data_IF_297794050995
#
_entry.id   IF_297794050995
#
_cell.length_a   1.000
_cell.length_b   1.000
_cell.length_c   1.000
_cell.angle_alpha   90.00
_cell.angle_beta   90.00
_cell.angle_gamma   90.00
#
_symmetry.space_group_name_H-M   'P 1'
#
loop_
_entity.id
_entity.type
_entity.pdbx_description
1 polymer ?
#
# COMPACT_ATOMS: atom_id res chain seq x y z
N UNK A 1 -3.94 13.72 -3.00
CA UNK A 1 -2.88 12.87 -3.09
C UNK A 1 -3.05 11.92 -4.09
N UNK A 2 -1.57 11.27 -4.88
CA UNK A 2 -1.40 10.93 -6.28
C UNK A 2 -0.39 9.43 -5.98
N UNK A 3 -0.56 8.59 -7.06
CA UNK A 3 0.22 7.34 -6.84
C UNK A 3 1.29 7.84 -8.34
N UNK A 4 2.01 7.79 -8.00
CA UNK A 4 3.22 8.49 -8.96
C UNK A 4 3.94 6.96 -9.62
N UNK A 5 4.10 6.07 -8.83
CA UNK A 5 4.79 5.26 -9.34
C UNK A 5 4.45 3.93 -8.87
N UNK A 6 4.81 2.64 -8.88
CA UNK A 6 4.44 1.19 -8.24
C UNK A 6 5.42 0.27 -8.84
N UNK A 7 6.53 -0.31 -7.96
CA UNK A 7 6.82 -1.48 -8.43
C UNK A 7 6.98 -2.78 -7.31
N UNK A 8 6.89 -3.92 -8.19
CA UNK A 8 6.57 -4.81 -7.43
C UNK A 8 7.19 -5.89 -8.02
N UNK A 9 8.01 -6.73 -7.09
CA UNK A 9 8.75 -7.93 -7.40
C UNK A 9 8.49 -8.82 -6.77
N UNK A 10 8.56 -10.38 -7.39
CA UNK A 10 8.19 -11.87 -6.86
C UNK A 10 6.77 -11.96 -6.31
N UNK A 11 5.54 -10.74 -7.19
CA UNK A 11 4.65 -10.59 -6.48
C UNK A 11 3.48 -11.18 -7.59
N UNK A 12 3.22 -12.70 -7.48
CA UNK A 12 1.91 -13.30 -8.22
C UNK A 12 2.83 -13.66 -9.91
N UNK A 13 2.71 -13.14 -10.54
CA UNK A 13 2.98 -13.07 -12.04
C UNK A 13 3.65 -11.95 -11.90
N UNK A 14 4.29 -11.11 -11.50
CA UNK A 14 5.06 -10.23 -11.47
C UNK A 14 6.40 -10.20 -11.08
N UNK A 15 7.45 -10.82 -11.71
CA UNK A 15 8.67 -10.93 -10.97
C UNK A 15 9.82 -10.11 -11.10
N UNK A 16 9.26 -8.93 -11.79
CA UNK A 16 9.72 -7.71 -11.89
C UNK A 16 9.30 -6.47 -12.70
N UNK A 17 8.10 -5.93 -11.90
CA UNK A 17 7.58 -5.14 -13.03
C UNK A 17 7.32 -3.30 -12.41
N UNK A 18 7.44 -2.39 -12.86
CA UNK A 18 7.49 -0.83 -12.61
C UNK A 18 6.52 -0.44 -13.78
N UNK A 19 5.79 0.21 -12.87
CA UNK A 19 4.66 1.08 -13.44
C UNK A 19 4.98 2.72 -13.08
N UNK A 20 5.61 3.63 -14.08
CA UNK A 20 5.62 5.07 -14.07
C UNK A 20 4.93 6.12 -14.22
N UNK A 21 5.26 6.73 -13.61
CA UNK A 21 4.09 8.11 -14.43
C UNK A 21 2.18 7.81 -14.36
N UNK A 22 2.26 7.68 -13.22
CA UNK A 22 0.72 6.86 -13.34
C UNK A 22 -0.25 7.89 -13.07
N UNK A 23 -0.70 8.45 -14.27
CA UNK A 23 -2.16 9.66 -14.11
C UNK A 23 -2.86 9.24 -13.08
N UNK A 24 -3.61 10.46 -12.73
CA UNK A 24 -4.92 10.42 -12.12
C UNK A 24 -6.09 9.81 -12.17
N UNK A 25 -5.89 9.53 -13.30
CA UNK A 25 -7.10 8.79 -14.06
C UNK A 25 -6.04 7.49 -14.85
N UNK A 26 -6.08 6.29 -14.42
CA UNK A 26 -5.24 5.13 -15.65
C UNK A 26 -6.37 4.03 -15.93
N UNK A 27 -5.79 3.94 -17.46
CA UNK A 27 -6.68 2.98 -17.81
C UNK A 27 -5.83 1.93 -18.41
N UNK A 28 -6.26 0.55 -17.68
CA UNK A 28 -4.94 -0.43 -17.89
C UNK A 28 -5.82 -1.81 -18.98
N UNK A 29 -5.32 -1.21 -20.33
CA UNK A 29 -5.83 -2.44 -21.29
C UNK A 29 -4.76 -3.67 -21.33
N UNK A 30 -5.40 -4.62 -21.55
CA UNK A 30 -4.35 -6.25 -22.39
C UNK A 30 -5.12 -7.13 -22.61
N UNK A 31 -4.40 -7.93 -22.86
CA UNK A 31 -4.58 -9.32 -22.83
C UNK A 31 -5.44 -10.30 -21.65
N UNK A 32 -6.19 -11.54 -21.83
CA UNK A 32 -6.59 -12.10 -20.36
C UNK A 32 -5.32 -12.44 -20.02
N UNK A 33 -5.10 -12.61 -18.49
CA UNK A 33 -4.11 -13.08 -17.57
C UNK A 33 -2.88 -12.25 -17.78
N UNK A 34 -2.70 -11.30 -18.33
CA UNK A 34 -1.55 -10.62 -18.07
C UNK A 34 -1.25 -9.72 -16.81
N UNK A 35 -2.16 -10.08 -15.63
CA UNK A 35 -1.55 -9.83 -14.56
C UNK A 35 -2.46 -8.31 -14.28
N UNK A 36 -3.39 -8.17 -14.87
CA UNK A 36 -4.31 -6.80 -14.82
C UNK A 36 -5.08 -6.83 -13.32
N UNK A 37 -5.89 -7.80 -13.43
CA UNK A 37 -6.59 -8.19 -11.80
C UNK A 37 -5.67 -8.43 -10.73
N UNK A 38 -4.42 -8.79 -10.52
CA UNK A 38 -3.29 -8.94 -9.98
C UNK A 38 -2.81 -7.89 -9.48
N UNK A 39 -2.60 -6.70 -10.38
CA UNK A 39 -2.41 -5.34 -10.13
C UNK A 39 -3.23 -4.49 -9.27
N UNK A 40 -4.58 -4.59 -9.76
CA UNK A 40 -5.76 -4.32 -8.40
C UNK A 40 -5.62 -4.92 -7.28
N UNK A 41 -5.17 -6.25 -6.97
CA UNK A 41 -5.52 -6.80 -6.04
C UNK A 41 -4.48 -6.71 -4.81
N UNK A 42 -3.27 -5.95 -5.08
CA UNK A 42 -2.38 -5.03 -4.50
C UNK A 42 -2.80 -4.16 -3.72
N UNK A 43 -4.02 -3.03 -3.84
CA UNK A 43 -4.46 -2.32 -3.00
C UNK A 43 -5.07 -3.15 -2.25
N UNK A 44 -6.20 -4.24 -2.63
CA UNK A 44 -6.54 -4.79 -1.74
C UNK A 44 -5.91 -5.63 -0.23
N UNK A 45 -4.54 -6.20 -1.00
CA UNK A 45 -3.71 -6.49 -0.31
C UNK A 45 -3.05 -5.66 0.89
N UNK A 46 -2.55 -4.47 0.30
CA UNK A 46 -2.23 -3.52 1.33
C UNK A 46 -3.27 -2.97 2.06
N UNK A 47 -4.67 -2.88 1.63
CA UNK A 47 -5.40 -2.15 3.09
C UNK A 47 -5.41 -3.35 3.82
N UNK A 48 -5.62 -4.71 3.24
CA UNK A 48 -5.82 -6.15 4.41
C UNK A 48 -4.63 -6.25 5.21
N UNK A 49 -3.37 -6.06 4.97
CA UNK A 49 -2.13 -5.92 5.39
C UNK A 49 -2.14 -4.75 6.72
N UNK A 50 -2.96 -3.67 6.29
CA UNK A 50 -2.49 -2.56 7.29
C UNK A 50 -4.08 -2.87 8.15
N UNK A 51 -5.13 -3.08 8.14
CA UNK A 51 -6.41 -3.35 8.43
C UNK A 51 -6.06 -4.61 10.12
N UNK A 52 -4.81 -5.40 8.94
CA UNK A 52 -5.01 -6.86 10.28
C UNK A 52 -4.02 -6.88 10.19
N UNK A 53 -2.95 -7.93 9.45
CA UNK A 53 -1.90 -8.45 9.43
C UNK A 53 -1.27 -8.94 7.86
N UNK A 54 0.06 -9.23 8.10
CA UNK A 54 0.82 -9.78 6.73
C UNK A 54 0.14 -10.83 7.00
N UNK A 55 -0.27 -11.80 7.63
CA UNK A 55 -0.63 -13.23 7.81
C UNK A 55 -2.08 -13.47 7.14
N UNK A 56 -2.64 -12.55 7.42
CA UNK A 56 -3.82 -12.78 7.12
C UNK A 56 -3.96 -12.17 5.42
N UNK A 57 -3.71 -11.28 5.63
CA UNK A 57 -3.49 -10.59 4.46
C UNK A 57 -3.57 -11.75 2.79
N UNK A 58 -2.18 -12.18 3.16
CA UNK A 58 -1.31 -13.48 2.56
C UNK A 58 -2.78 -14.69 2.23
N UNK A 59 -2.97 -14.71 3.57
CA UNK A 59 -3.84 -15.83 3.63
C UNK A 59 -5.36 -15.35 2.70
N UNK A 60 -5.97 -14.57 3.09
CA UNK A 60 -6.96 -14.09 2.16
C UNK A 60 -6.52 -14.11 0.28
N UNK A 61 -5.27 -13.71 0.14
CA UNK A 61 -4.92 -13.80 -1.37
C UNK A 61 -4.61 -15.11 -1.49
N UNK A 62 -3.65 -15.76 -1.06
CA UNK A 62 -2.90 -17.16 -1.22
C UNK A 62 -3.87 -18.64 -1.09
N UNK A 63 -5.40 -18.17 -0.21
CA UNK A 63 -5.53 -19.24 0.77
C UNK A 63 -4.86 -20.09 1.55
N UNK A 64 -4.76 -21.51 1.07
CA UNK A 64 -3.94 -22.34 2.54
C UNK A 64 -2.71 -22.46 1.96
N UNK A 65 -2.09 -22.01 1.06
CA UNK A 65 -0.66 -21.87 1.02
C UNK A 65 -0.25 -20.56 0.67
N UNK A 66 -1.07 -19.25 1.48
CA UNK A 66 -0.09 -17.85 1.98
C UNK A 66 0.45 -17.34 0.88
N UNK A 67 1.77 -16.98 1.73
CA UNK A 67 2.85 -16.81 1.07
C UNK A 67 3.25 -17.55 -0.15
N UNK A 68 3.54 -18.64 -0.21
CA UNK A 68 4.02 -19.23 -1.24
C UNK A 68 3.45 -18.99 -3.11
N UNK A 69 2.11 -18.91 -2.28
CA UNK A 69 1.23 -18.77 -3.82
C UNK A 69 1.03 -17.08 -3.98
N UNK A 70 1.26 -16.51 -2.77
CA UNK A 70 1.31 -14.92 -3.41
C UNK A 70 3.02 -14.74 -4.29
N UNK A 71 4.07 -15.63 -3.52
CA UNK A 71 5.15 -15.24 -4.51
C UNK A 71 5.02 -15.57 -5.61
N UNK A 72 6.14 -14.91 -6.60
CA UNK A 72 5.96 -15.49 -8.09
C UNK A 72 6.81 -17.23 -7.68
N UNK A 73 6.41 -17.68 -9.09
CA UNK A 73 6.62 -18.87 -8.85
C UNK A 73 8.15 -18.60 -9.92
N UNK A 74 8.87 -19.75 -9.18
CA UNK A 74 10.25 -20.19 -9.31
C UNK A 74 10.88 -18.95 -8.92
N UNK A 75 10.65 -18.22 -8.13
CA UNK A 75 11.25 -16.94 -7.62
C UNK A 75 11.56 -17.05 -6.38
N UNK A 76 13.23 -16.46 -5.61
CA UNK A 76 13.63 -17.31 -4.26
C UNK A 76 13.16 -15.39 -3.60
N UNK A 77 13.80 -15.31 -2.44
CA UNK A 77 13.49 -14.12 -1.84
C UNK A 77 12.52 -13.60 -1.09
N UNK A 78 12.63 -12.28 -1.32
CA UNK A 78 10.98 -11.89 -0.55
C UNK A 78 10.31 -11.05 -1.50
N UNK A 79 9.18 -11.25 -1.24
CA UNK A 79 7.93 -10.07 -2.04
C UNK A 79 8.11 -8.62 -1.64
N UNK A 80 8.64 -8.22 -2.71
CA UNK A 80 8.85 -6.68 -2.86
C UNK A 80 7.76 -5.43 -3.25
N UNK A 81 7.30 -4.86 -2.74
CA UNK A 81 6.34 -3.74 -2.77
C UNK A 81 6.56 -2.79 -2.97
N UNK A 82 7.11 -1.76 -3.72
CA UNK A 82 7.68 -0.22 -3.65
C UNK A 82 6.24 0.69 -4.63
N UNK A 83 6.06 1.67 -3.37
CA UNK A 83 4.85 2.77 -3.85
C UNK A 83 5.88 4.21 -3.86
N UNK A 84 5.35 5.54 -4.82
CA UNK A 84 5.73 6.64 -4.72
C UNK A 84 4.55 7.08 -4.90
N UNK A 85 4.30 8.03 -3.88
CA UNK A 85 2.75 8.73 -4.29
C UNK A 85 3.32 10.74 -3.47
N UNK A 86 2.90 11.47 -3.87
CA UNK A 86 2.45 12.99 -3.47
C UNK A 86 1.15 12.88 -2.10
N UNK A 87 1.51 13.28 -0.98
CA UNK A 87 0.36 13.33 -0.46
C UNK A 87 -0.68 14.98 -1.38
N UNK A 88 -0.17 16.11 -1.44
CA UNK A 88 -0.65 17.77 -2.19
C UNK A 88 0.71 17.44 -3.29
N UNK A 89 0.23 18.33 -4.05
CA UNK A 89 0.65 18.32 -5.70
C UNK A 89 2.30 18.89 -5.42
N UNK A 90 2.12 19.88 -4.14
CA UNK A 90 3.57 20.51 -4.51
C UNK A 90 4.35 19.68 -3.07
N UNK A 91 3.58 19.11 -2.48
CA UNK A 91 4.63 18.23 -1.22
C UNK A 91 5.55 17.27 -2.67
N UNK A 92 6.82 17.06 -0.98
CA UNK A 92 7.45 15.99 -1.62
C UNK A 92 7.51 14.33 -1.50
N UNK A 93 8.34 13.78 -3.13
CA UNK A 93 7.81 12.68 -3.18
C UNK A 93 8.27 11.78 -1.86
N UNK A 94 7.04 10.91 -1.45
CA UNK A 94 7.04 10.13 -0.48
C UNK A 94 7.57 8.20 -1.36
N UNK A 95 7.84 7.88 -0.72
CA UNK A 95 8.32 6.20 -1.33
C UNK A 95 8.42 5.11 0.26
N UNK A 96 7.29 4.83 -0.03
CA UNK A 96 7.25 3.78 0.78
C UNK A 96 7.56 1.99 0.35
N UNK A 97 8.31 1.35 1.01
CA UNK A 97 8.50 -0.04 0.69
C UNK A 97 8.09 -0.74 1.43
N UNK A 98 7.93 -2.27 1.59
CA UNK A 98 7.44 -3.12 1.91
C UNK A 98 8.52 -4.58 1.56
N UNK A 99 9.18 -5.41 2.16
CA UNK A 99 9.27 -6.58 1.85
C UNK A 99 8.70 -7.79 2.79
N UNK A 100 8.44 -8.40 2.15
CA UNK A 100 7.94 -9.54 3.17
C UNK A 100 8.59 -10.92 2.59
N UNK A 101 9.16 -11.74 3.89
CA UNK A 101 9.39 -13.08 3.17
C UNK A 101 9.03 -13.98 4.90
N UNK A 102 9.28 -15.02 4.05
CA UNK A 102 9.51 -16.43 5.09
C UNK A 102 10.39 -16.77 6.12
N UNK A 103 9.90 -16.94 7.44
CA UNK A 103 10.90 -17.25 8.57
C UNK A 103 10.36 -18.78 9.29
N UNK A 104 10.42 -20.14 8.97
CA UNK A 104 10.05 -21.08 9.73
C UNK A 104 9.12 -21.05 9.39
N UNK A 105 7.97 -20.90 7.96
CA UNK A 105 6.75 -21.17 7.64
C UNK A 105 6.07 -19.89 7.47
N UNK A 106 6.43 -19.09 8.98
CA UNK A 106 5.56 -17.68 9.15
C UNK A 106 6.19 -16.46 8.13
N UNK A 107 5.06 -15.66 8.00
CA UNK A 107 5.17 -15.17 7.10
C UNK A 107 5.78 -13.66 7.91
N UNK A 108 6.90 -12.69 7.43
CA UNK A 108 7.49 -11.89 8.50
C UNK A 108 7.63 -10.48 7.31
N UNK A 109 7.94 -9.24 7.74
CA UNK A 109 7.92 -7.85 7.46
C UNK A 109 9.47 -8.19 7.52
N UNK A 110 10.21 -8.51 6.56
CA UNK A 110 11.68 -8.72 6.60
C UNK A 110 12.85 -7.12 6.53
N UNK A 111 11.62 -6.22 5.53
CA UNK A 111 11.91 -4.54 5.73
C UNK A 111 10.79 -3.76 5.74
N UNK A 112 10.18 -2.92 6.65
CA UNK A 112 9.49 -1.79 6.01
C UNK A 112 10.23 -0.50 5.80
N UNK A 113 10.36 0.44 4.97
CA UNK A 113 10.79 1.69 5.14
C UNK A 113 9.79 2.65 4.41
N UNK A 114 10.04 3.72 5.13
CA UNK A 114 9.50 5.32 4.69
C UNK A 114 10.46 6.41 4.17
N UNK A 115 10.65 6.93 2.95
CA UNK A 115 11.59 7.61 2.74
C UNK A 115 10.92 8.99 2.08
N UNK A 116 11.39 10.18 2.01
CA UNK A 116 11.07 11.23 1.51
C UNK A 116 12.44 11.69 0.93
N UNK A 117 11.78 12.33 -0.08
CA UNK A 117 12.48 13.58 -1.53
C UNK A 117 12.47 14.39 -1.49
N UNK A 118 13.40 15.80 -0.71
CA UNK A 118 12.80 16.69 -0.46
C UNK A 118 14.11 17.38 -1.60
N UNK A 119 13.45 17.56 -2.52
CA UNK A 119 14.26 18.62 -3.82
C UNK A 119 14.83 17.38 -4.61
N UNK A 120 15.25 18.23 -5.77
CA UNK A 120 15.78 17.44 -6.66
C UNK A 120 16.87 16.83 -6.60
N UNK A 121 18.16 17.33 -5.40
CA UNK A 121 19.49 16.95 -5.40
C UNK A 121 19.57 16.66 -3.73
N UNK A 122 19.81 15.66 -2.96
CA UNK A 122 20.12 15.11 -1.70
C UNK A 122 19.78 13.85 -1.63
N UNK A 123 20.20 13.50 -0.08
CA UNK A 123 19.91 12.06 0.29
C UNK A 123 18.43 12.07 0.87
N UNK A 124 17.90 10.77 0.40
CA UNK A 124 16.66 10.40 0.88
C UNK A 124 16.63 10.11 2.71
N UNK A 125 15.65 11.22 2.93
CA UNK A 125 15.27 10.94 4.67
C UNK A 125 14.49 9.32 4.95
N UNK A 126 14.93 9.08 5.48
CA UNK A 126 14.39 7.96 6.20
C UNK A 126 13.68 8.16 7.70
N UNK A 127 12.20 8.17 7.34
CA UNK A 127 11.35 8.37 8.44
C UNK A 127 10.83 7.23 9.45
N UNK A 128 10.98 5.78 8.50
CA UNK A 128 10.51 4.58 8.98
C UNK A 128 11.38 3.71 8.82
N UNK A 129 12.21 2.69 9.40
CA UNK A 129 13.14 1.68 8.91
C UNK A 129 12.97 0.51 10.10
N UNK A 130 11.75 -0.30 9.47
CA UNK A 130 11.44 -1.74 10.29
C UNK A 130 12.21 -2.69 9.93
N UNK A 131 12.81 -4.03 10.10
CA UNK A 131 13.02 -5.28 10.17
C UNK A 131 12.82 -6.21 11.09
N UNK A 132 11.31 -7.26 10.62
CA UNK A 132 11.24 -7.68 11.70
C UNK A 132 10.80 -7.66 12.42
N UNK A 133 9.92 -6.31 12.71
CA UNK A 133 9.19 -5.79 13.97
C UNK A 133 9.82 -5.26 15.19
N UNK A 134 10.87 -4.27 14.54
CA UNK A 134 12.63 -4.05 15.13
C UNK A 134 12.60 -2.87 13.96
N UNK A 135 12.75 -1.60 14.96
CA UNK A 135 13.40 -0.17 14.53
C UNK A 135 13.51 0.63 14.37
N UNK A 136 13.23 2.00 13.62
CA UNK A 136 12.85 3.52 14.41
C UNK A 136 12.15 4.33 13.21
N UNK A 137 11.38 5.12 14.08
CA UNK A 137 11.01 6.42 13.60
C UNK A 137 11.18 7.63 14.27
N UNK A 138 11.07 8.43 13.12
CA UNK A 138 11.37 10.14 13.09
C UNK A 138 10.57 10.73 13.82
N UNK A 139 10.59 11.19 14.99
CA UNK A 139 9.18 11.79 15.64
C UNK A 139 9.30 13.29 15.94
N UNK A 140 9.87 13.77 15.03
CA UNK A 140 10.34 15.87 15.19
C UNK A 140 9.64 16.39 13.77
N UNK A 141 8.55 17.08 13.85
CA UNK A 141 7.94 17.78 12.90
C UNK A 141 9.06 18.53 11.47
N UNK A 142 8.85 17.84 10.43
CA UNK A 142 9.34 17.95 9.24
C UNK A 142 9.50 19.47 8.88
N UNK A 143 8.75 20.38 8.86
CA UNK A 143 7.96 21.30 8.51
C UNK A 143 9.25 22.60 8.70
N UNK A 144 9.91 21.72 10.35
CA UNK A 144 10.65 23.02 11.10
C UNK A 144 12.17 22.57 11.01
N UNK A 145 12.33 21.10 10.02
CA UNK A 145 13.75 20.65 10.08
C UNK A 145 14.20 20.96 8.72
N UNK A 146 15.41 21.83 8.65
CA UNK A 146 16.12 21.95 7.47
C UNK A 146 17.14 20.65 7.34
N UNK A 147 17.75 20.24 8.04
CA UNK A 147 19.03 19.39 7.92
C UNK A 147 18.30 17.88 8.39
N UNK A 148 18.98 16.77 7.54
CA UNK A 148 18.81 15.64 7.77
C UNK A 148 19.45 15.13 9.33
N UNK A 149 20.19 15.54 9.92
CA UNK A 149 21.11 15.36 11.01
C UNK A 149 20.50 15.83 12.30
N UNK A 150 19.35 16.97 12.16
CA UNK A 150 18.49 16.97 13.29
C UNK A 150 17.41 15.93 12.99
N UNK A 151 16.98 15.19 13.09
CA UNK A 151 15.91 14.22 12.87
C UNK A 151 16.58 13.65 13.86
N UNK A 152 15.34 13.64 15.24
CA UNK A 152 15.54 12.55 16.35
C UNK A 152 14.16 11.72 16.15
N UNK A 153 14.92 10.04 16.46
CA UNK A 153 14.81 8.60 15.66
C UNK A 153 14.32 8.26 17.25
N UNK A 154 13.57 7.57 17.28
CA UNK A 154 12.98 6.90 18.55
C UNK A 154 13.06 5.11 18.10
N UNK A 155 13.20 4.50 19.15
CA UNK A 155 13.51 3.07 18.29
C UNK A 155 12.34 2.37 19.14
N UNK A 156 11.56 1.74 18.53
CA UNK A 156 10.41 1.22 18.85
C UNK A 156 10.21 -0.38 18.16
N UNK A 157 9.42 -1.35 18.93
CA UNK A 157 9.60 -2.69 18.82
C UNK A 157 7.87 -3.00 18.99
N UNK A 158 7.63 -4.35 17.72
CA UNK A 158 6.41 -4.13 17.46
C UNK A 158 5.97 -5.21 17.92
N UNK A 159 4.63 -5.43 18.76
CA UNK A 159 4.41 -6.78 19.02
C UNK A 159 4.54 -8.25 18.22
N UNK A 160 4.82 -8.14 17.01
CA UNK A 160 4.90 -9.46 16.33
C UNK A 160 5.20 -8.27 15.12
N UNK A 161 6.43 -9.47 14.28
CA UNK A 161 7.06 -9.18 13.46
C UNK A 161 6.16 -9.20 11.57
N UNK A 162 4.65 -9.60 12.12
CA UNK A 162 3.81 -9.84 10.74
C UNK A 162 3.09 -8.37 11.30
N UNK A 163 3.41 -7.42 11.54
CA UNK A 163 2.45 -6.27 11.60
C UNK A 163 3.10 -5.20 11.22
N UNK A 164 2.34 -4.32 10.25
CA UNK A 164 3.03 -3.29 9.98
C UNK A 164 3.65 -2.05 10.77
N UNK A 165 4.68 -1.51 10.43
CA UNK A 165 4.96 -0.96 11.65
C UNK A 165 4.47 0.40 11.56
N UNK A 166 3.58 0.65 10.28
CA UNK A 166 2.75 2.24 9.64
C UNK A 166 1.46 2.08 10.60
N UNK A 167 0.68 0.77 10.78
CA UNK A 167 -0.10 0.26 11.47
C UNK A 167 0.19 1.35 12.80
N UNK A 168 0.97 0.64 13.26
CA UNK A 168 1.33 1.21 15.13
C UNK A 168 1.71 2.54 14.75
N UNK A 169 2.40 3.14 14.44
CA UNK A 169 2.85 4.75 14.34
C UNK A 169 1.53 5.42 13.67
N UNK A 170 0.68 5.11 12.89
CA UNK A 170 -0.51 5.76 12.24
C UNK A 170 -1.47 6.18 13.46
N UNK A 171 -1.66 5.65 14.46
CA UNK A 171 -2.72 5.90 15.09
C UNK A 171 -1.99 7.18 16.45
N UNK A 172 -0.86 7.09 16.23
CA UNK A 172 0.09 8.81 17.00
C UNK A 172 -0.36 9.64 15.99
N UNK A 173 -0.84 10.89 16.72
CA UNK A 173 -0.82 11.95 15.66
C UNK A 173 0.19 12.70 15.73
N UNK A 174 1.78 12.38 16.12
CA UNK A 174 3.02 12.40 16.54
C UNK A 174 3.88 12.01 15.40
N UNK A 175 3.16 11.57 14.19
CA UNK A 175 3.89 11.06 13.20
C UNK A 175 2.46 11.27 11.95
N UNK A 176 2.22 12.54 11.43
CA UNK A 176 1.34 13.27 10.25
C UNK A 176 1.56 12.44 9.05
N UNK A 177 2.88 12.27 8.85
CA UNK A 177 3.47 11.48 7.62
C UNK A 177 3.00 10.21 7.42
N UNK A 178 3.13 9.09 8.66
CA UNK A 178 2.37 8.21 8.26
C UNK A 178 0.90 7.83 8.50
N UNK A 179 0.41 8.94 9.23
CA UNK A 179 -1.22 8.97 9.70
C UNK A 179 -1.41 9.12 8.00
N UNK A 180 -0.86 10.00 7.12
CA UNK A 180 -1.56 10.13 5.77
C UNK A 180 -1.48 8.95 4.87
N UNK A 181 -0.44 7.96 5.28
CA UNK A 181 -0.34 7.06 4.52
C UNK A 181 -1.05 6.20 4.98
N UNK A 182 -1.53 5.59 6.28
CA UNK A 182 -2.39 4.93 7.09
C UNK A 182 -3.92 5.43 6.35
N UNK A 183 -4.56 6.76 6.39
CA UNK A 183 -5.60 6.96 5.95
C UNK A 183 -5.66 6.66 4.35
N UNK A 184 -4.65 6.81 3.69
CA UNK A 184 -4.42 6.27 2.21
C UNK A 184 -4.97 4.96 1.96
N UNK A 185 -4.28 3.95 2.42
CA UNK A 185 -4.13 2.66 1.90
C UNK A 185 -5.64 2.24 2.96
N UNK A 186 -6.39 2.92 3.95
CA UNK A 186 -7.54 2.56 4.56
C UNK A 186 -8.67 2.97 3.50
N UNK A 187 -8.21 3.94 2.48
CA UNK A 187 -9.01 4.59 1.83
C UNK A 187 -9.47 4.22 0.42
N UNK A 188 -8.38 3.00 -0.18
CA UNK A 188 -8.39 2.00 -1.08
C UNK A 188 -9.43 1.73 -1.28
N UNK A 189 -10.61 1.28 -2.02
CA UNK A 189 -11.53 1.15 -2.80
C UNK A 189 -11.08 0.16 -3.88
N UNK A 190 -11.38 -1.51 -4.21
CA UNK A 190 -11.02 -2.01 -5.54
C UNK A 190 -12.65 -2.43 -5.63
N UNK A 191 -13.31 -2.28 -6.45
CA UNK A 191 -14.68 -2.60 -7.36
C UNK A 191 -14.29 -3.26 -8.22
N UNK A 192 -15.45 -4.30 -8.20
CA UNK A 192 -15.24 -5.25 -9.36
C UNK A 192 -16.45 -4.97 -9.95
N UNK A 193 -16.90 -4.61 -11.25
CA UNK A 193 -17.98 -4.08 -11.75
C UNK A 193 -18.29 -4.90 -12.84
N UNK A 194 -19.54 -6.01 -12.07
CA UNK A 194 -20.13 -7.03 -12.90
C UNK A 194 -21.25 -5.99 -13.73
N UNK A 195 -20.98 -6.12 -15.16
CA UNK A 195 -21.93 -5.83 -16.15
C UNK A 195 -23.48 -6.65 -15.59
N UNK A 196 -23.73 -7.40 -15.17
CA UNK A 196 -24.83 -8.77 -15.46
C UNK A 196 -25.64 -8.25 -13.72
N UNK A 197 -25.06 -7.43 -12.83
CA UNK A 197 -25.22 -7.15 -11.34
C UNK A 197 -25.51 -5.67 -11.47
N UNK A 198 -25.30 -4.97 -12.57
CA UNK A 198 -25.41 -3.58 -12.61
C UNK A 198 -27.25 -3.14 -13.27
N UNK A 199 -27.77 -4.48 -13.86
CA UNK A 199 -28.67 -4.38 -14.23
C UNK A 199 -30.36 -4.30 -14.01
N UNK A 200 -30.23 -4.13 -12.00
CA UNK A 200 -30.95 -4.42 -11.29
C UNK A 200 -31.22 -2.91 -10.93
N UNK A 201 -33.00 -2.50 -11.08
CA UNK A 201 -32.99 -1.02 -10.69
C UNK A 201 -33.55 -1.45 -9.02
N UNK A 202 -32.39 -1.04 -8.21
CA UNK A 202 -32.39 -0.99 -6.51
C UNK A 202 -33.16 0.17 -6.42
N UNK A 203 -33.97 0.61 -5.21
CA UNK A 203 -34.57 1.23 -4.29
C UNK A 203 -33.93 2.83 -4.29
N UNK A 204 -34.30 3.78 -4.17
CA UNK A 204 -33.40 5.07 -4.06
C UNK A 204 -32.79 4.78 -2.16
N UNK A 205 -31.68 5.22 -2.65
CA UNK A 205 -31.04 5.72 -1.36
C UNK A 205 -29.43 6.71 -1.79
N UNK A 206 -28.89 6.72 -0.86
CA UNK A 206 -27.55 7.78 -0.80
C UNK A 206 -26.04 6.82 -0.45
N UNK A 207 -25.05 6.90 -1.56
CA UNK A 207 -23.95 6.03 -1.32
C UNK A 207 -22.55 6.91 -1.85
N UNK A 208 -21.87 6.94 -1.34
CA UNK A 208 -20.58 7.95 -1.49
C UNK A 208 -19.38 7.42 -2.11
N UNK A 209 -19.73 6.06 -2.45
CA UNK A 209 -18.57 5.28 -2.94
C UNK A 209 -19.35 4.34 -3.70
N UNK A 210 -18.92 3.79 -4.86
CA UNK A 210 -18.92 2.29 -5.75
C UNK A 210 -19.57 1.13 -4.62
N UNK A 211 -20.33 0.49 -4.45
CA UNK A 211 -20.09 -0.81 -3.85
C UNK A 211 -19.32 -1.75 -4.71
N UNK A 212 -18.68 -2.88 -4.28
CA UNK A 212 -17.89 -3.52 -4.76
C UNK A 212 -18.15 -4.02 -5.55
N UNK A 213 -19.46 -4.52 -5.62
CA UNK A 213 -20.43 -5.09 -6.88
C UNK A 213 -20.66 -4.21 -7.64
N UNK A 214 -20.69 -2.77 -8.03
CA UNK A 214 -21.02 -2.37 -8.57
C UNK A 214 -23.10 -2.24 -8.94
N UNK A 215 -23.62 -2.64 -7.91
CA UNK A 215 -25.49 -2.41 -7.67
C UNK A 215 -25.22 -1.18 -7.50
N UNK A 216 -24.79 0.16 -6.52
CA UNK A 216 -25.09 1.56 -6.40
C UNK A 216 -24.84 2.19 -7.62
N UNK A 217 -24.43 1.98 -8.63
CA UNK A 217 -23.71 2.50 -9.67
C UNK A 217 -25.20 3.82 -9.95
N UNK A 218 -26.24 3.56 -9.77
CA UNK A 218 -27.49 4.71 -9.85
C UNK A 218 -27.24 5.31 -9.30
N UNK A 219 -27.08 4.98 -7.66
CA UNK A 219 -27.22 6.37 -6.70
C UNK A 219 -25.88 7.35 -7.14
N UNK A 220 -24.86 7.28 -7.84
CA UNK A 220 -23.66 7.86 -7.96
C UNK A 220 -23.75 8.48 -8.95
N UNK A 221 -24.45 8.12 -9.85
CA UNK A 221 -24.19 8.95 -11.41
C UNK A 221 -25.66 10.11 -11.44
N UNK A 222 -26.41 10.36 -9.96
CA UNK A 222 -27.51 10.71 -10.03
C UNK A 222 -26.94 12.30 -8.79
N UNK A 223 -25.58 13.11 -9.55
CA UNK A 223 -24.99 14.48 -9.25
C UNK A 223 -24.98 15.36 -10.17
N UNK A 224 -26.40 15.96 -10.44
CA UNK A 224 -26.57 17.26 -11.79
C UNK A 224 -25.89 18.56 -10.53
#
# INVERSE_FOLDING_TARGET
>A
MQIESIRLKNFKCFQDVELKNIPRFCVLVGANGTGKSTLFNLFGFLREAFSSNIHTALAKMGGSRGFQEVRSRNAEGAIEIELKFRIRGDAPLASYFLAIDEQHGDPVISRELLKYRRGRHGQPWHFLDFRNGTGYAVTNELEQVTDVRLLKREEHTLKSPDILAIKGLAQFERFPVVKELGNLIESWHVSDFHIHRARPIQEAGYAEHLSTEGENLFLLCHIH
#
